data_IF_074250228547
#
_entry.id   IF_074250228547
#
_cell.length_a   1.000
_cell.length_b   1.000
_cell.length_c   1.000
_cell.angle_alpha   90.00
_cell.angle_beta   90.00
_cell.angle_gamma   90.00
#
_symmetry.space_group_name_H-M   'P 1'
#
loop_
_entity.id
_entity.type
_entity.pdbx_description
1 polymer ?
#
# COMPACT_ATOMS: atom_id res chain seq x y z
N UNK A 1 23.91 8.67 -1.91
CA UNK A 1 23.84 8.73 -0.53
C UNK A 1 22.57 6.85 -0.84
N UNK A 2 21.38 7.35 -0.73
CA UNK A 2 20.55 6.56 -1.11
C UNK A 2 20.28 6.24 -2.28
N UNK A 3 20.17 4.55 -2.40
CA UNK A 3 19.71 3.69 -3.20
C UNK A 3 18.09 3.56 -3.35
N UNK A 4 17.59 3.09 -2.71
CA UNK A 4 16.11 2.93 -2.97
C UNK A 4 15.66 2.71 -1.20
N UNK A 5 13.94 2.55 -1.75
CA UNK A 5 13.40 2.16 -0.31
C UNK A 5 13.35 1.09 0.34
N UNK A 6 13.53 0.47 1.56
CA UNK A 6 13.28 -1.07 1.73
C UNK A 6 12.11 -1.01 2.80
N UNK A 7 11.42 0.08 3.87
CA UNK A 7 10.50 -0.10 3.96
C UNK A 7 10.27 1.22 4.66
N UNK A 8 8.34 1.11 4.91
CA UNK A 8 8.04 2.73 5.51
C UNK A 8 6.92 2.24 6.64
N UNK A 9 6.58 3.07 6.93
CA UNK A 9 5.66 2.48 8.55
C UNK A 9 4.58 3.02 8.16
N UNK A 10 3.41 2.09 8.27
CA UNK A 10 2.03 2.76 8.33
C UNK A 10 1.11 2.74 9.26
N UNK A 11 0.65 3.59 9.76
CA UNK A 11 -0.14 3.61 11.14
C UNK A 11 -2.06 3.36 11.17
N UNK A 12 -2.29 2.21 11.50
CA UNK A 12 -3.39 2.15 11.46
C UNK A 12 -4.56 2.16 12.56
N UNK A 13 -5.51 2.68 12.21
CA UNK A 13 -6.86 2.55 13.19
C UNK A 13 -7.93 1.30 13.04
N UNK A 14 -7.66 0.09 12.35
CA UNK A 14 -8.43 -0.65 11.72
C UNK A 14 -7.27 -1.88 11.48
N UNK A 15 -7.36 -2.32 12.63
CA UNK A 15 -6.22 -3.43 12.19
C UNK A 15 -6.27 -4.23 11.19
N UNK A 16 -7.45 -5.40 11.30
CA UNK A 16 -8.13 -6.09 10.87
C UNK A 16 -8.21 -5.85 9.57
N UNK A 17 -9.26 -4.93 9.21
CA UNK A 17 -9.49 -4.26 7.85
C UNK A 17 -8.00 -3.67 7.07
N UNK A 18 -7.37 -3.30 7.73
CA UNK A 18 -6.08 -3.16 7.35
C UNK A 18 -5.23 -4.40 6.43
N UNK A 19 -4.91 -5.44 7.60
CA UNK A 19 -4.54 -6.64 6.93
C UNK A 19 -5.37 -7.22 5.88
N UNK A 20 -6.48 -7.86 5.64
CA UNK A 20 -7.55 -8.05 5.27
C UNK A 20 -7.30 -7.07 3.48
N UNK A 21 -7.36 -5.92 3.49
CA UNK A 21 -6.99 -5.02 2.35
C UNK A 21 -5.80 -5.59 1.52
N UNK A 22 -4.42 -5.48 2.71
CA UNK A 22 -3.29 -5.10 2.02
C UNK A 22 -2.99 -7.01 1.32
N UNK A 23 -3.55 -8.04 2.62
CA UNK A 23 -3.05 -9.24 2.05
C UNK A 23 -4.01 -9.83 1.20
N UNK A 24 -5.31 -9.71 1.28
CA UNK A 24 -6.60 -10.33 0.24
C UNK A 24 -6.63 -9.29 -0.97
N UNK A 25 -6.69 -8.35 -0.90
CA UNK A 25 -6.72 -7.31 -1.92
C UNK A 25 -5.59 -7.00 -3.08
N UNK A 26 -4.62 -6.38 -2.35
CA UNK A 26 -3.01 -6.41 -3.16
C UNK A 26 -2.50 -7.50 -2.75
N UNK A 27 -2.87 -8.76 -2.47
CA UNK A 27 -1.78 -9.61 -2.92
C UNK A 27 -0.72 -9.33 -1.97
N UNK A 28 -0.52 -8.60 -0.51
CA UNK A 28 0.80 -8.81 -0.01
C UNK A 28 0.67 -10.02 0.96
N UNK A 29 2.41 -10.38 1.21
CA UNK A 29 2.19 -11.62 2.24
C UNK A 29 2.52 -10.48 4.03
N UNK A 30 1.41 -11.23 5.17
CA UNK A 30 1.90 -10.96 6.20
C UNK A 30 2.74 -11.73 6.96
N UNK A 31 3.47 -10.92 8.10
CA UNK A 31 5.02 -11.79 8.69
C UNK A 31 4.82 -11.16 10.03
N UNK A 32 5.06 -11.64 10.68
CA UNK A 32 5.59 -11.62 12.09
C UNK A 32 6.97 -11.68 12.58
N UNK A 33 7.41 -9.98 13.37
CA UNK A 33 9.06 -10.37 13.12
C UNK A 33 9.26 -9.59 14.92
N UNK A 34 10.62 -9.56 15.61
CA UNK A 34 10.70 -9.13 16.59
C UNK A 34 9.71 -9.89 17.92
N UNK A 35 9.21 -8.71 18.43
CA UNK A 35 8.48 -8.91 19.79
C UNK A 35 6.63 -8.45 18.98
N UNK A 36 6.77 -9.65 18.31
CA UNK A 36 4.82 -9.24 17.56
C UNK A 36 4.82 -8.19 16.77
N UNK A 37 6.00 -7.75 16.78
CA UNK A 37 5.55 -6.82 15.21
C UNK A 37 5.12 -7.00 13.39
N UNK A 38 4.04 -6.14 13.25
CA UNK A 38 3.66 -6.90 11.74
C UNK A 38 4.60 -6.13 10.82
N UNK A 39 4.71 -6.77 9.53
CA UNK A 39 5.02 -6.42 8.44
C UNK A 39 4.19 -7.07 6.96
N UNK A 40 3.55 -5.78 6.15
CA UNK A 40 3.40 -6.34 4.95
C UNK A 40 4.29 -6.91 3.71
N UNK A 41 4.76 -7.39 3.29
CA UNK A 41 5.74 -7.86 2.51
C UNK A 41 5.21 -7.73 1.29
N UNK A 42 5.77 -7.27 0.20
CA UNK A 42 6.04 -7.86 -1.71
C UNK A 42 7.15 -6.91 -2.40
N UNK A 43 7.32 -7.85 -3.62
CA UNK A 43 8.42 -7.67 -4.01
C UNK A 43 9.83 -7.65 -2.93
N UNK A 44 10.53 -7.11 -3.01
CA UNK A 44 11.84 -7.10 -1.75
C UNK A 44 11.73 -5.91 -0.92
N UNK A 45 10.36 -5.48 -0.83
CA UNK A 45 9.82 -4.05 0.36
C UNK A 45 8.99 -4.80 1.70
N UNK A 46 9.06 -3.86 2.21
CA UNK A 46 7.99 -4.15 3.07
C UNK A 46 7.17 -2.85 3.51
N UNK A 47 5.95 -2.75 4.28
CA UNK A 47 5.16 -1.90 4.92
C UNK A 47 5.29 -2.59 6.77
N UNK A 48 5.81 -1.82 7.30
CA UNK A 48 5.85 -2.24 9.11
C UNK A 48 4.56 -1.06 9.58
N UNK A 49 3.89 -2.09 9.89
CA UNK A 49 2.65 -2.12 10.38
C UNK A 49 2.59 -1.30 12.23
N UNK A 50 2.25 -0.12 12.74
CA UNK A 50 2.54 0.10 13.57
C UNK A 50 0.62 0.75 14.17
N UNK A 51 -0.16 0.09 14.67
CA UNK A 51 -1.29 0.40 16.02
C UNK A 51 -1.44 1.48 15.89
N UNK A 52 -2.66 2.48 15.96
CA UNK A 52 -2.57 3.49 17.01
C UNK A 52 -2.86 3.61 18.27
N UNK A 53 -2.14 4.40 18.70
CA UNK A 53 -2.16 4.58 20.41
C UNK A 53 -0.80 3.20 20.38
N UNK A 54 -0.47 2.46 19.87
CA UNK A 54 0.47 1.12 20.66
C UNK A 54 1.46 1.24 19.31
N UNK A 55 2.05 2.22 18.91
CA UNK A 55 3.29 2.45 18.01
C UNK A 55 4.54 2.37 18.73
N UNK A 56 5.25 1.82 17.82
CA UNK A 56 6.99 1.37 18.30
C UNK A 56 7.67 2.32 18.23
N UNK A 57 8.78 2.94 19.26
CA UNK A 57 9.36 3.87 19.15
C UNK A 57 10.83 3.76 18.67
N UNK A 58 11.62 4.66 18.06
CA UNK A 58 11.21 5.80 17.16
C UNK A 58 10.20 5.35 16.55
N UNK A 59 9.35 6.60 16.44
CA UNK A 59 8.26 7.28 15.92
C UNK A 59 8.07 8.10 14.73
N UNK A 60 7.27 8.33 13.51
CA UNK A 60 7.26 9.51 12.96
C UNK A 60 6.40 10.47 13.75
N UNK A 61 6.62 11.99 13.85
CA UNK A 61 6.57 13.19 14.25
C UNK A 61 4.83 13.13 14.74
N UNK A 62 4.16 12.61 13.39
CA UNK A 62 2.63 12.86 12.99
C UNK A 62 2.14 11.45 12.65
N UNK A 63 2.09 10.39 13.51
CA UNK A 63 2.05 9.10 12.78
C UNK A 63 0.54 8.87 12.78
N UNK A 64 -0.50 10.00 11.80
CA UNK A 64 -1.76 9.93 11.75
C UNK A 64 -2.44 9.04 10.90
N UNK A 65 -3.49 7.88 11.12
CA UNK A 65 -4.12 6.57 9.77
C UNK A 65 -4.77 7.78 9.05
N UNK A 66 -4.27 7.51 8.03
CA UNK A 66 -4.74 7.87 6.45
C UNK A 66 -3.70 9.02 6.19
N UNK A 67 -2.68 9.06 6.58
CA UNK A 67 -1.91 10.71 6.03
C UNK A 67 -1.37 10.07 4.64
N UNK A 68 -0.98 9.03 4.36
CA UNK A 68 -0.09 8.09 3.45
C UNK A 68 -0.62 8.48 2.31
N UNK A 69 0.45 8.88 1.12
CA UNK A 69 -0.13 9.17 -0.53
C UNK A 69 1.05 7.58 -1.18
N UNK A 70 0.67 6.28 -1.55
CA UNK A 70 1.30 5.37 -1.62
C UNK A 70 1.05 5.09 -3.13
N UNK A 71 2.12 4.85 -4.25
CA UNK A 71 2.37 4.14 -5.56
C UNK A 71 2.99 2.50 -5.61
N UNK A 72 2.03 1.71 -5.93
CA UNK A 72 2.63 0.60 -6.41
C UNK A 72 2.74 0.25 -7.19
N UNK A 73 3.58 -0.79 -7.90
CA UNK A 73 3.99 -1.13 -9.11
C UNK A 73 3.09 -2.17 -9.07
N UNK A 74 2.32 -2.65 -10.32
CA UNK A 74 1.60 -4.05 -10.23
C UNK A 74 2.42 -5.08 -11.62
N UNK A 75 2.44 -6.21 -10.85
CA UNK A 75 2.91 -7.35 -11.56
C UNK A 75 2.04 -8.30 -12.47
N UNK A 76 1.21 -7.37 -12.70
CA UNK A 76 -0.05 -8.03 -13.39
C UNK A 76 -1.06 -6.61 -14.06
N UNK A 77 -1.46 -7.01 -15.45
CA UNK A 77 -1.76 -6.21 -15.99
C UNK A 77 -3.36 -5.08 -15.65
N UNK A 78 -3.10 -4.11 -15.15
CA UNK A 78 -3.76 -2.98 -14.43
C UNK A 78 -5.35 -3.44 -15.27
N UNK A 79 -5.95 -4.21 -16.27
CA UNK A 79 -6.91 -4.51 -16.69
C UNK A 79 -7.81 -5.45 -15.00
N UNK A 80 -6.87 -6.27 -15.03
CA UNK A 80 -6.82 -7.51 -13.97
C UNK A 80 -6.55 -7.02 -12.50
N UNK A 81 -6.11 -5.85 -12.04
CA UNK A 81 -6.07 -4.96 -11.02
C UNK A 81 -7.51 -4.59 -10.96
N UNK A 82 -8.17 -3.87 -11.82
CA UNK A 82 -9.31 -3.15 -11.28
C UNK A 82 -10.59 -4.64 -11.67
N UNK A 83 -10.67 -5.44 -11.99
CA UNK A 83 -10.89 -6.74 -11.87
C UNK A 83 -11.29 -7.07 -10.66
N UNK A 84 -9.98 -6.77 -9.84
CA UNK A 84 -10.37 -8.18 -8.58
C UNK A 84 -10.55 -5.87 -7.52
N UNK A 85 -10.13 -4.96 -7.91
CA UNK A 85 -10.83 -4.40 -6.75
C UNK A 85 -12.08 -4.39 -7.16
N UNK A 86 -12.86 -4.76 -7.94
CA UNK A 86 -14.11 -5.09 -8.22
C UNK A 86 -14.88 -5.76 -7.77
N UNK A 87 -13.88 -6.93 -7.61
CA UNK A 87 -14.50 -8.18 -6.98
C UNK A 87 -14.41 -8.00 -5.31
N UNK A 88 -13.73 -7.81 -5.02
CA UNK A 88 -13.31 -7.35 -3.97
C UNK A 88 -14.02 -6.26 -2.97
N UNK A 89 -14.87 -5.15 -3.89
CA UNK A 89 -16.08 -4.28 -3.26
C UNK A 89 -15.23 -3.03 -3.04
N UNK A 90 -13.89 -2.77 -3.94
CA UNK A 90 -13.15 -1.84 -3.86
C UNK A 90 -13.37 -0.85 -4.68
N UNK A 91 -14.01 0.65 -4.46
CA UNK A 91 -14.28 1.81 -5.60
C UNK A 91 -13.07 2.00 -6.02
N UNK A 92 -13.42 2.31 -7.52
CA UNK A 92 -11.94 2.94 -8.38
C UNK A 92 -12.15 4.79 -8.18
N UNK A 93 -11.17 5.61 -7.35
CA UNK A 93 -11.64 7.22 -7.65
C UNK A 93 -11.37 7.73 -8.94
N UNK A 94 -10.74 6.97 -9.61
CA UNK A 94 -9.95 7.54 -10.91
C UNK A 94 -9.20 6.63 -11.65
N UNK A 95 -9.48 6.75 -12.82
CA UNK A 95 -8.27 5.88 -13.52
C UNK A 95 -9.47 5.09 -14.19
N UNK A 96 -8.56 4.21 -15.52
CA UNK A 96 -7.31 4.05 -15.46
C UNK A 96 -6.86 5.47 -15.95
N UNK A 97 -5.64 6.22 -16.22
CA UNK A 97 -5.49 7.39 -16.20
C UNK A 97 -3.75 7.09 -16.57
N UNK A 98 -2.80 8.17 -17.59
CA UNK A 98 -1.77 8.38 -17.36
C UNK A 98 -0.92 8.69 -16.44
N UNK A 99 -0.10 8.29 -15.86
CA UNK A 99 0.89 9.25 -15.20
C UNK A 99 2.34 8.43 -15.33
N UNK A 100 3.28 9.66 -14.53
CA UNK A 100 4.67 9.63 -14.75
C UNK A 100 4.93 9.17 -13.76
N UNK A 101 5.93 8.12 -13.37
CA UNK A 101 6.61 7.38 -12.72
C UNK A 101 8.47 7.68 -12.47
N UNK A 102 8.67 7.09 -11.49
CA UNK A 102 9.74 7.15 -11.17
C UNK A 102 11.17 6.75 -12.06
N UNK A 103 10.36 5.75 -13.25
CA UNK A 103 11.35 5.56 -13.97
C UNK A 103 10.70 5.78 -15.92
N UNK A 104 9.22 6.12 -15.93
CA UNK A 104 9.00 6.11 -16.47
C UNK A 104 7.51 5.94 -16.76
N UNK A 105 6.84 6.22 -18.60
CA UNK A 105 5.40 6.75 -18.38
C UNK A 105 4.65 5.29 -17.57
N UNK A 106 3.58 5.56 -17.04
CA UNK A 106 2.21 4.44 -16.58
C UNK A 106 0.72 4.69 -16.62
N UNK A 107 0.25 3.88 -16.46
CA UNK A 107 -1.23 3.71 -16.14
C UNK A 107 -2.10 3.27 -14.68
N UNK A 108 -2.75 4.14 -13.73
CA UNK A 108 -2.70 3.80 -12.69
C UNK A 108 -4.37 3.88 -12.49
N UNK A 109 -4.26 3.43 -11.52
CA UNK A 109 -5.62 3.64 -10.30
C UNK A 109 -5.93 4.13 -9.49
N UNK A 110 -6.46 4.49 -8.97
CA UNK A 110 -6.60 5.25 -7.39
C UNK A 110 -7.84 4.59 -6.77
N UNK A 111 -7.19 3.87 -5.27
CA UNK A 111 -8.38 3.84 -4.34
C UNK A 111 -8.14 4.25 -2.86
N UNK A 112 -9.09 4.00 -1.88
CA UNK A 112 -8.57 4.20 -0.28
C UNK A 112 -8.41 2.70 0.00
N UNK A 113 -7.49 3.28 1.30
CA UNK A 113 -7.38 2.23 2.28
C UNK A 113 -8.46 1.81 3.33
N UNK A 114 -8.62 0.96 4.21
CA UNK A 114 -9.66 1.19 5.17
C UNK A 114 -9.34 2.58 6.23
N UNK A 115 -8.25 3.21 6.38
CA UNK A 115 -7.83 4.16 6.88
C UNK A 115 -8.42 5.47 5.84
N UNK A 116 -8.26 5.16 5.13
CA UNK A 116 -8.37 6.75 3.91
C UNK A 116 -6.80 7.16 3.65
N UNK A 117 -5.87 6.29 3.59
CA UNK A 117 -4.90 6.03 2.90
C UNK A 117 -5.00 6.32 1.10
N UNK A 118 -4.51 7.02 0.42
CA UNK A 118 -4.51 7.33 -1.04
C UNK A 118 -3.93 6.06 -1.92
N UNK A 119 -4.01 4.81 -2.42
CA UNK A 119 -3.38 4.11 -2.83
C UNK A 119 -3.43 4.42 -4.13
N UNK A 120 -2.14 4.35 -4.98
CA UNK A 120 -2.05 4.47 -6.52
C UNK A 120 -1.67 3.17 -7.10
N UNK A 121 -2.31 1.98 -7.58
CA UNK A 121 -1.50 0.90 -8.18
C UNK A 121 -1.80 1.47 -9.73
N UNK A 122 -0.19 0.75 -10.08
CA UNK A 122 0.01 1.40 -11.67
C UNK A 122 0.93 0.00 -12.30
N UNK A 123 0.63 -0.13 -13.63
CA UNK A 123 0.61 -0.63 -14.29
C UNK A 123 2.03 0.22 -15.45
N UNK A 124 3.33 -0.34 -15.59
CA UNK A 124 4.50 0.35 -16.26
C UNK A 124 3.99 0.35 -17.80
N UNK A 125 4.07 1.55 -18.32
CA UNK A 125 4.22 0.82 -20.01
C UNK A 125 5.76 1.03 -20.66
N UNK A 126 6.26 -0.28 -21.11
CA UNK A 126 7.40 -0.49 -21.38
C UNK A 126 8.15 0.85 -22.31
#
# INVERSE_FOLDING_TARGET
MVERLDHLVLTTAHKDACLAFYTGVLGMTLHTFGDGRLALHFGQQKINLHIKGQEFEPKATHPVPGALDLCFLSVVPLDEVMQRLQQAGVPILEGPVPRTGAVGPMRSVYVRDPDGNLIEISEPLS
#
